data_IF_828672870594
#
_entry.id   IF_828672870594
#
_cell.length_a   1.000
_cell.length_b   1.000
_cell.length_c   1.000
_cell.angle_alpha   90.00
_cell.angle_beta   90.00
_cell.angle_gamma   90.00
#
_symmetry.space_group_name_H-M   'P 1'
#
loop_
_entity.id
_entity.type
_entity.pdbx_description
1 polymer ?
#
# COMPACT_ATOMS: atom_id res chain seq x y z
N UNK A 1 5.97 18.57 -21.98
CA UNK A 1 5.45 16.99 -21.41
C UNK A 1 6.90 16.15 -20.89
N UNK A 2 7.87 16.56 -20.55
CA UNK A 2 8.90 16.04 -19.60
C UNK A 2 8.60 16.23 -18.65
N UNK A 3 8.49 17.50 -17.69
CA UNK A 3 8.45 17.82 -16.91
C UNK A 3 6.88 17.18 -16.17
N UNK A 4 5.95 16.77 -16.81
CA UNK A 4 4.70 15.91 -16.08
C UNK A 4 5.01 14.28 -16.22
N UNK A 5 5.70 13.60 -16.99
CA UNK A 5 6.53 12.02 -16.05
C UNK A 5 7.18 12.26 -15.24
N UNK A 6 7.83 13.47 -15.17
CA UNK A 6 8.83 13.83 -13.89
C UNK A 6 8.13 14.19 -13.06
N UNK A 7 6.92 14.48 -12.80
CA UNK A 7 6.28 14.91 -11.45
C UNK A 7 5.35 13.58 -11.21
N UNK A 8 4.79 13.01 -11.97
CA UNK A 8 4.23 11.69 -12.23
C UNK A 8 4.92 10.48 -11.53
N UNK A 9 6.61 10.46 -11.71
CA UNK A 9 7.25 9.67 -11.17
C UNK A 9 7.48 9.78 -9.80
N UNK A 10 8.18 11.18 -9.57
CA UNK A 10 8.11 11.59 -7.90
C UNK A 10 6.83 11.53 -7.00
N UNK A 11 5.69 11.54 -7.78
CA UNK A 11 4.56 11.47 -6.68
C UNK A 11 4.38 9.60 -6.99
N UNK A 12 4.37 8.92 -7.93
CA UNK A 12 4.22 7.05 -7.55
C UNK A 12 5.25 7.01 -6.57
N UNK A 13 6.14 7.85 -7.11
CA UNK A 13 7.39 7.55 -5.69
C UNK A 13 7.18 7.66 -4.22
N UNK A 14 6.55 8.95 -4.34
CA UNK A 14 5.95 9.19 -2.64
C UNK A 14 5.30 8.37 -2.34
N UNK A 15 4.30 8.10 -3.30
CA UNK A 15 2.51 6.84 -2.89
C UNK A 15 3.44 5.66 -2.64
N UNK A 16 4.72 5.35 -3.29
CA UNK A 16 5.11 4.25 -2.88
C UNK A 16 5.53 4.37 -1.57
N UNK A 17 5.93 5.42 -1.20
CA UNK A 17 7.03 5.10 0.20
C UNK A 17 6.14 5.49 1.43
N UNK A 18 4.86 6.07 1.28
CA UNK A 18 3.62 6.54 2.37
C UNK A 18 2.59 5.36 2.08
N UNK A 19 2.71 4.66 0.35
CA UNK A 19 1.74 3.28 0.54
C UNK A 19 2.87 2.37 1.09
N UNK A 20 2.47 1.49 2.00
CA UNK A 20 3.22 0.09 2.33
C UNK A 20 3.67 -0.77 0.94
N UNK A 21 4.12 -0.38 -0.07
CA UNK A 21 4.05 -1.53 -1.07
C UNK A 21 5.39 -2.50 -0.67
N UNK A 22 6.25 -1.85 0.17
CA UNK A 22 7.32 -2.96 0.79
C UNK A 22 6.81 -4.17 1.89
N UNK A 23 5.28 -2.95 2.55
CA UNK A 23 5.17 -4.23 3.65
C UNK A 23 4.25 -5.16 2.79
N UNK A 24 3.79 -5.00 1.74
CA UNK A 24 2.94 -5.80 0.90
C UNK A 24 3.61 -6.71 0.15
N UNK A 25 4.73 -6.36 -0.20
CA UNK A 25 5.89 -7.02 -0.91
C UNK A 25 6.88 -7.82 0.36
N UNK A 26 6.62 -8.03 1.40
CA UNK A 26 6.84 -8.61 2.99
C UNK A 26 5.62 -9.11 2.95
N UNK A 27 4.59 -8.93 2.97
CA UNK A 27 3.28 -9.57 3.07
C UNK A 27 2.82 -10.87 1.82
N UNK A 28 3.62 -10.60 0.73
CA UNK A 28 3.16 -11.27 -0.31
C UNK A 28 4.65 -12.48 -0.06
N UNK A 29 5.94 -12.24 0.61
CA UNK A 29 6.94 -13.30 0.49
C UNK A 29 6.23 -13.83 1.71
N UNK A 30 5.48 -13.29 2.83
CA UNK A 30 5.60 -14.32 4.03
C UNK A 30 4.45 -14.92 3.73
N UNK A 31 3.48 -14.81 2.94
CA UNK A 31 2.43 -15.57 2.46
C UNK A 31 2.31 -16.39 1.51
N UNK A 32 3.22 -16.76 0.54
CA UNK A 32 3.65 -16.73 -0.77
C UNK A 32 2.67 -17.09 -1.72
N UNK A 33 2.54 -15.42 -1.97
CA UNK A 33 1.23 -15.07 -2.55
C UNK A 33 1.70 -14.33 -3.87
N UNK A 34 0.94 -14.42 -5.28
CA UNK A 34 1.23 -13.15 -6.04
C UNK A 34 0.52 -12.19 -6.15
N UNK A 35 1.58 -11.21 -6.11
CA UNK A 35 1.08 -9.56 -6.16
C UNK A 35 -0.15 -9.61 -6.90
N UNK A 36 -1.59 -9.80 -6.93
CA UNK A 36 -2.56 -9.11 -7.53
C UNK A 36 -3.47 -8.58 -6.92
N UNK A 37 -4.42 -7.19 -7.82
CA UNK A 37 -4.79 -6.15 -7.13
C UNK A 37 -6.44 -6.47 -6.29
N UNK A 38 -6.63 -7.89 -6.11
CA UNK A 38 -7.48 -8.12 -4.68
C UNK A 38 -6.73 -8.62 -3.52
N UNK A 39 -5.29 -9.39 -3.71
CA UNK A 39 -4.40 -9.29 -2.72
C UNK A 39 -4.38 -8.06 -2.36
N UNK A 40 -3.70 -6.67 -2.75
CA UNK A 40 -3.65 -5.33 -2.59
C UNK A 40 -4.44 -5.10 -1.74
N UNK A 41 -5.93 -5.02 -2.08
CA UNK A 41 -7.08 -4.37 -1.67
C UNK A 41 -7.47 -5.22 -0.65
N UNK A 42 -7.43 -6.22 -0.12
CA UNK A 42 -7.05 -7.26 1.31
C UNK A 42 -6.67 -6.91 2.21
N UNK A 43 -5.12 -6.90 1.64
CA UNK A 43 -4.28 -6.01 2.70
C UNK A 43 -4.14 -4.78 3.12
N UNK A 44 -4.92 -3.86 2.04
CA UNK A 44 -5.69 -2.52 2.74
C UNK A 44 -6.38 -2.74 3.67
N UNK A 45 -7.17 -3.19 3.05
CA UNK A 45 -8.59 -3.37 3.73
C UNK A 45 -8.23 -3.82 5.41
N UNK A 46 -7.71 -5.31 5.77
CA UNK A 46 -7.09 -5.29 6.73
C UNK A 46 -6.18 -4.39 7.90
N UNK A 47 -5.10 -3.80 7.09
CA UNK A 47 -4.85 -2.93 7.89
C UNK A 47 -5.47 -1.88 8.08
N UNK A 48 -6.31 -1.25 7.45
CA UNK A 48 -7.74 0.30 7.69
C UNK A 48 -8.01 -0.42 8.66
N UNK A 49 -8.47 -1.90 8.73
CA UNK A 49 -9.52 -2.15 9.91
C UNK A 49 -8.71 -2.73 11.06
N UNK A 50 -7.37 -2.45 11.14
CA UNK A 50 -6.55 -2.74 12.34
C UNK A 50 -6.32 -1.25 12.96
N UNK A 51 -6.03 -0.65 12.38
CA UNK A 51 -5.43 0.81 12.42
C UNK A 51 -6.43 1.73 12.87
N UNK A 52 -8.06 1.52 12.37
CA UNK A 52 -8.87 2.79 12.64
C UNK A 52 -10.09 1.78 12.84
N UNK A 53 -10.09 0.34 13.16
CA UNK A 53 -11.23 -0.88 13.44
C UNK A 53 -11.10 -0.27 14.73
N UNK A 54 -10.18 -0.71 15.27
CA UNK A 54 -10.65 -0.43 17.23
C UNK A 54 -10.83 1.05 17.39
N UNK A 55 -11.66 1.82 17.24
CA UNK A 55 -12.19 3.69 18.06
C UNK A 55 -11.56 3.48 19.54
N UNK A 56 -10.31 4.01 20.08
CA UNK A 56 -9.88 3.77 21.40
C UNK A 56 -11.52 4.11 21.84
N UNK A 57 -12.02 3.53 23.11
CA UNK A 57 -13.13 3.64 23.91
C UNK A 57 -12.55 5.18 24.42
N UNK A 58 -13.30 6.10 24.23
CA UNK A 58 -13.50 6.80 25.43
C UNK A 58 -13.22 6.65 27.02
#
# INVERSE_FOLDING_TARGET
MRHVEQAWRFVIRLLRELADEEAYRRHLQHHGKTASPEEWRRFCQERLQWRYGNPRCC
#
